data_IF_916752419023
#
_entry.id   IF_916752419023
#
_cell.length_a   1.000
_cell.length_b   1.000
_cell.length_c   1.000
_cell.angle_alpha   90.00
_cell.angle_beta   90.00
_cell.angle_gamma   90.00
#
_symmetry.space_group_name_H-M   'P 1'
#
loop_
_entity.id
_entity.type
_entity.pdbx_description
1 polymer ?
#
# COMPACT_ATOMS: atom_id res chain seq x y z
N UNK A 1 25.22 -60.19 -32.03
CA UNK A 1 25.27 -59.16 -31.23
C UNK A 1 24.93 -57.71 -32.34
N UNK A 2 24.06 -56.89 -31.50
CA UNK A 2 23.10 -55.84 -31.93
C UNK A 2 23.58 -54.76 -31.62
N UNK A 3 23.88 -53.56 -32.67
CA UNK A 3 24.10 -52.31 -32.48
C UNK A 3 23.20 -51.63 -33.37
N UNK A 4 22.52 -50.86 -32.48
CA UNK A 4 21.67 -49.69 -32.32
C UNK A 4 22.61 -48.36 -33.06
N UNK A 5 21.86 -47.47 -33.93
CA UNK A 5 22.11 -46.46 -34.26
C UNK A 5 22.26 -45.61 -33.21
N UNK A 6 23.26 -44.39 -33.33
CA UNK A 6 23.59 -43.33 -32.60
C UNK A 6 23.03 -42.09 -32.83
N UNK A 7 21.95 -41.63 -31.80
CA UNK A 7 21.15 -40.70 -31.82
C UNK A 7 21.83 -38.93 -31.70
N UNK A 8 21.51 -38.25 -33.11
CA UNK A 8 22.43 -37.10 -32.36
C UNK A 8 21.92 -35.98 -31.28
N UNK A 9 22.81 -35.30 -30.32
CA UNK A 9 22.70 -34.92 -29.14
C UNK A 9 21.65 -33.88 -29.48
N UNK A 10 20.21 -33.80 -28.92
CA UNK A 10 19.84 -32.57 -29.28
C UNK A 10 20.11 -31.54 -28.05
N UNK A 11 20.61 -30.45 -28.76
CA UNK A 11 21.31 -29.24 -27.69
C UNK A 11 19.81 -28.63 -26.79
N UNK A 12 19.34 -28.59 -26.17
CA UNK A 12 18.28 -27.41 -25.92
C UNK A 12 18.47 -26.42 -25.15
N UNK A 13 18.84 -25.87 -25.95
CA UNK A 13 18.50 -23.81 -25.95
C UNK A 13 17.49 -24.17 -25.03
N UNK A 14 18.02 -23.94 -23.52
CA UNK A 14 16.90 -23.44 -22.34
C UNK A 14 17.01 -21.50 -22.20
N UNK A 15 16.17 -21.08 -23.37
CA UNK A 15 15.96 -19.95 -23.10
C UNK A 15 15.01 -19.68 -21.89
N UNK A 16 16.11 -19.65 -20.88
CA UNK A 16 15.72 -18.60 -19.71
C UNK A 16 14.40 -17.40 -20.13
N UNK A 17 13.33 -17.40 -20.64
CA UNK A 17 12.80 -16.14 -20.76
C UNK A 17 12.85 -15.62 -18.94
N UNK A 18 13.68 -14.87 -18.73
CA UNK A 18 13.69 -14.30 -17.03
C UNK A 18 12.32 -13.05 -17.63
N UNK A 19 11.60 -13.39 -17.67
CA UNK A 19 10.53 -12.71 -17.40
C UNK A 19 10.02 -11.69 -16.25
N UNK A 20 11.81 -10.71 -16.44
CA UNK A 20 12.11 -9.43 -15.62
C UNK A 20 10.75 -8.66 -16.11
N UNK A 21 9.82 -8.49 -15.34
CA UNK A 21 8.62 -7.41 -15.49
C UNK A 21 9.69 -5.98 -14.81
N UNK A 22 9.57 -5.31 -16.34
CA UNK A 22 11.15 -4.24 -16.17
C UNK A 22 10.21 -3.26 -15.26
N UNK A 23 10.67 -2.98 -13.48
CA UNK A 23 9.96 -2.24 -12.66
C UNK A 23 9.41 -0.74 -13.65
N UNK A 24 8.06 -0.59 -13.54
CA UNK A 24 7.82 0.86 -14.45
C UNK A 24 8.14 1.90 -13.38
N UNK A 25 8.68 2.93 -13.24
CA UNK A 25 8.90 3.85 -13.10
C UNK A 25 7.99 5.06 -13.18
N UNK A 26 7.24 5.70 -12.50
CA UNK A 26 6.56 6.40 -12.72
C UNK A 26 6.26 7.48 -12.45
N UNK A 27 6.55 9.28 -12.63
CA UNK A 27 6.40 10.24 -12.17
C UNK A 27 5.19 10.36 -11.30
N UNK A 28 5.21 11.65 -10.40
CA UNK A 28 4.39 11.66 -9.06
C UNK A 28 2.40 12.05 -10.04
N UNK A 29 1.94 11.53 -9.31
CA UNK A 29 0.45 11.15 -9.54
C UNK A 29 -0.84 11.93 -8.79
N UNK A 30 -1.23 12.97 -9.66
CA UNK A 30 -2.12 13.97 -9.07
C UNK A 30 -3.46 13.36 -9.67
N UNK A 31 -4.67 12.73 -8.68
CA UNK A 31 -5.91 12.18 -8.99
C UNK A 31 -6.96 12.80 -8.93
N UNK A 32 -7.34 13.59 -9.40
CA UNK A 32 -8.35 15.01 -8.72
C UNK A 32 -9.80 14.89 -9.38
N UNK A 33 -11.16 14.65 -8.97
CA UNK A 33 -12.00 15.01 -9.41
C UNK A 33 -12.98 13.68 -10.03
N UNK A 34 -12.04 13.03 -10.83
CA UNK A 34 -12.50 11.61 -11.63
C UNK A 34 -11.54 10.73 -10.99
N UNK A 35 -11.72 9.18 -11.31
CA UNK A 35 -11.49 7.99 -10.96
C UNK A 35 -10.42 7.62 -12.22
N UNK A 36 -10.92 8.26 -13.62
CA UNK A 36 -10.54 7.41 -14.95
C UNK A 36 -9.06 8.24 -14.71
N UNK A 37 -8.39 9.09 -14.02
CA UNK A 37 -7.00 9.56 -13.71
C UNK A 37 -6.63 8.79 -12.66
N UNK A 38 -6.81 7.95 -12.34
CA UNK A 38 -6.11 6.11 -11.52
C UNK A 38 -5.60 5.67 -12.96
N UNK A 39 -5.60 5.67 -14.39
CA UNK A 39 -4.92 4.87 -15.18
C UNK A 39 -3.62 5.51 -14.97
N UNK A 40 -2.88 6.80 -14.92
CA UNK A 40 -1.96 7.15 -15.00
C UNK A 40 -0.92 6.09 -13.72
N UNK A 41 -1.68 5.27 -12.65
CA UNK A 41 -1.04 4.29 -12.00
C UNK A 41 -0.75 3.03 -12.70
N UNK A 42 -1.22 2.49 -13.97
CA UNK A 42 -1.35 1.46 -14.41
C UNK A 42 0.27 0.72 -14.49
N UNK A 43 0.38 -0.41 -14.19
CA UNK A 43 1.80 -0.40 -14.37
C UNK A 43 2.83 -0.23 -13.52
N UNK A 44 2.89 0.57 -12.62
CA UNK A 44 3.72 1.59 -12.17
C UNK A 44 4.17 0.38 -10.86
N UNK A 45 5.24 0.25 -10.74
CA UNK A 45 5.99 -0.50 -9.87
C UNK A 45 6.66 0.13 -8.46
N UNK A 46 7.15 1.60 -9.21
CA UNK A 46 7.32 2.83 -7.96
C UNK A 46 7.01 3.76 -8.46
N UNK A 47 6.50 4.75 -7.82
CA UNK A 47 5.68 6.10 -8.09
C UNK A 47 7.66 6.71 -7.45
N UNK A 48 8.17 7.78 -8.91
CA UNK A 48 9.28 8.43 -7.95
C UNK A 48 8.08 9.87 -7.85
N UNK A 49 8.15 10.16 -6.78
CA UNK A 49 7.57 11.32 -6.49
C UNK A 49 6.10 10.60 -5.55
N UNK A 50 5.37 11.48 -5.46
CA UNK A 50 3.90 11.44 -4.40
C UNK A 50 3.00 11.26 -4.90
N UNK A 51 1.88 10.63 -4.70
CA UNK A 51 0.53 9.80 -5.32
C UNK A 51 -0.12 10.86 -4.13
N UNK A 52 -1.50 11.22 -4.88
CA UNK A 52 -2.04 12.87 -4.03
C UNK A 52 -3.74 11.73 -4.95
N UNK A 53 -4.68 11.53 -3.96
CA UNK A 53 -5.96 11.21 -4.43
C UNK A 53 -6.81 11.60 -4.09
N UNK A 54 -7.77 12.97 -4.66
CA UNK A 54 -8.19 14.41 -3.68
C UNK A 54 -9.44 14.56 -4.71
N UNK A 55 -10.66 14.89 -3.46
CA UNK A 55 -11.94 15.51 -3.95
C UNK A 55 -12.57 15.54 -4.74
N UNK A 56 -12.69 13.88 -4.83
CA UNK A 56 -13.98 13.19 -5.68
C UNK A 56 -15.11 12.92 -4.95
N UNK A 57 -15.93 13.97 -5.30
CA UNK A 57 -17.61 14.36 -4.65
C UNK A 57 -18.21 13.31 -5.09
N UNK A 58 -18.48 13.37 -6.06
CA UNK A 58 -19.36 12.83 -7.53
C UNK A 58 -19.36 10.94 -7.76
N UNK A 59 -18.31 10.27 -6.96
CA UNK A 59 -18.09 8.92 -6.95
C UNK A 59 -19.04 8.16 -6.43
N UNK A 60 -19.11 6.65 -6.59
CA UNK A 60 -20.06 5.69 -5.01
C UNK A 60 -18.70 5.06 -5.24
N UNK A 61 -19.03 3.76 -4.62
CA UNK A 61 -18.35 2.53 -3.98
C UNK A 61 -18.12 1.74 -5.55
N UNK A 62 -18.73 1.36 -6.49
CA UNK A 62 -18.93 1.19 -8.18
C UNK A 62 -17.72 1.55 -9.18
N UNK A 63 -17.72 2.66 -8.68
CA UNK A 63 -16.90 3.74 -9.08
C UNK A 63 -15.07 3.22 -8.77
N UNK A 64 -15.08 2.66 -7.67
CA UNK A 64 -13.28 2.22 -7.31
C UNK A 64 -13.21 0.61 -7.64
N UNK A 65 -14.15 -0.37 -8.07
CA UNK A 65 -14.62 -1.66 -7.92
C UNK A 65 -13.64 -1.78 -8.99
N UNK A 66 -13.66 -1.71 -10.16
CA UNK A 66 -12.58 -1.87 -11.45
C UNK A 66 -10.93 -1.33 -11.42
N UNK A 67 -10.63 -0.96 -9.90
CA UNK A 67 -8.94 -0.15 -9.78
C UNK A 67 -8.54 -0.86 -8.61
N UNK A 68 -7.49 -1.69 -9.13
CA UNK A 68 -6.02 -1.97 -8.51
C UNK A 68 -5.13 -2.24 -9.08
N UNK A 69 -3.66 -1.44 -8.47
CA UNK A 69 -2.62 -0.98 -8.78
C UNK A 69 -1.47 -2.25 -7.74
N UNK A 70 -1.79 -3.92 -8.53
CA UNK A 70 -0.70 -4.84 -7.36
C UNK A 70 0.23 -4.66 -7.76
N UNK A 71 1.22 -3.72 -8.92
CA UNK A 71 2.48 -3.92 -9.21
C UNK A 71 3.11 -2.80 -8.03
N UNK A 72 2.20 -1.74 -7.81
CA UNK A 72 3.18 -0.73 -6.88
C UNK A 72 3.24 -1.44 -5.89
N UNK A 73 4.68 -1.25 -5.30
CA UNK A 73 5.31 -1.39 -4.31
C UNK A 73 5.96 -0.21 -3.28
N UNK A 74 6.18 1.16 -3.99
CA UNK A 74 7.06 1.90 -3.13
C UNK A 74 6.72 3.25 -4.20
N UNK A 75 6.14 4.58 -3.12
CA UNK A 75 6.08 5.52 -3.37
C UNK A 75 7.07 6.41 -2.72
N UNK A 76 7.89 7.21 -3.61
CA UNK A 76 9.82 7.75 -3.21
C UNK A 76 9.16 8.89 -2.03
N UNK A 77 8.02 9.42 -2.42
CA UNK A 77 7.45 10.79 -1.59
C UNK A 77 6.63 10.48 -0.46
N UNK A 78 5.35 10.86 -0.89
CA UNK A 78 4.09 10.90 0.03
C UNK A 78 2.98 10.15 -0.45
N UNK A 79 2.02 9.80 0.19
CA UNK A 79 0.59 9.43 0.10
C UNK A 79 -0.45 10.18 0.36
N UNK A 80 -1.27 10.71 0.37
CA UNK A 80 -2.53 11.50 0.29
C UNK A 80 -3.43 11.48 -0.03
N UNK A 81 -4.66 10.89 0.55
CA UNK A 81 -6.09 10.68 0.59
C UNK A 81 -7.12 11.98 1.13
N UNK A 82 -7.59 12.71 0.30
CA UNK A 82 -8.57 13.49 0.74
C UNK A 82 -10.06 13.98 0.49
N UNK A 83 -11.07 13.46 0.60
CA UNK A 83 -12.48 13.93 0.30
C UNK A 83 -12.89 13.21 -0.34
N UNK A 84 -12.57 11.33 -0.75
CA UNK A 84 -12.55 10.77 -1.66
C UNK A 84 -13.85 9.98 -1.47
N UNK A 85 -15.16 10.19 -1.93
CA UNK A 85 -16.66 9.74 -1.73
C UNK A 85 -16.39 8.17 -2.62
N UNK A 86 -17.08 7.08 -1.60
CA UNK A 86 -16.96 6.28 -2.26
C UNK A 86 -15.95 5.01 -2.02
N UNK A 87 -14.80 5.29 -1.72
CA UNK A 87 -13.70 4.23 -1.46
C UNK A 87 -13.68 3.98 -0.48
N UNK A 88 -13.80 2.79 -0.12
CA UNK A 88 -13.94 1.71 0.99
C UNK A 88 -12.81 0.91 1.68
N UNK A 89 -11.71 0.62 1.00
CA UNK A 89 -10.29 0.24 1.59
C UNK A 89 -9.43 0.64 0.31
N UNK A 90 -8.16 1.61 1.27
CA UNK A 90 -7.02 1.96 0.65
C UNK A 90 -6.37 1.11 0.01
N UNK A 91 -6.15 -0.31 0.92
CA UNK A 91 -5.66 -1.57 0.28
C UNK A 91 -6.16 -2.17 -0.97
N UNK A 92 -7.39 -1.94 -1.42
CA UNK A 92 -8.05 -2.50 -2.68
C UNK A 92 -6.85 -2.07 -4.24
N UNK A 93 -7.09 -0.62 -3.35
CA UNK A 93 -6.30 0.28 -4.71
C UNK A 93 -4.79 -0.40 -4.65
N UNK A 94 -3.99 -0.43 -3.68
CA UNK A 94 -2.17 -0.03 -3.12
C UNK A 94 -2.36 -1.96 -2.33
N UNK A 95 -2.85 -3.05 -2.60
CA UNK A 95 -2.68 -3.91 -1.88
C UNK A 95 -1.12 -4.68 -1.67
N UNK A 96 -0.25 -4.04 -2.27
CA UNK A 96 1.09 -4.41 -2.47
C UNK A 96 2.25 -3.75 -2.45
N UNK A 97 1.74 -2.28 -1.71
CA UNK A 97 2.79 -1.13 -1.33
C UNK A 97 3.43 -1.53 -0.12
N UNK A 98 4.60 -1.63 -0.42
CA UNK A 98 5.54 -1.84 1.17
C UNK A 98 5.84 -0.80 1.75
N UNK A 99 6.24 0.06 1.02
CA UNK A 99 7.18 1.42 1.03
C UNK A 99 6.71 2.61 0.73
N UNK A 100 6.79 4.16 1.82
CA UNK A 100 6.80 5.37 1.52
C UNK A 100 7.75 6.11 1.94
N UNK A 101 7.95 7.01 1.19
CA UNK A 101 10.05 7.60 1.58
C UNK A 101 9.90 8.29 2.00
N UNK A 102 9.40 9.37 1.93
CA UNK A 102 9.13 10.54 2.83
C UNK A 102 10.43 11.67 2.31
N UNK A 103 11.05 11.18 1.09
CA UNK A 103 11.99 12.57 0.47
C UNK A 103 11.31 13.64 0.34
N UNK A 104 9.82 14.21 -0.09
CA UNK A 104 9.39 15.34 0.28
C UNK A 104 8.10 14.85 0.89
N UNK A 105 7.36 15.84 2.22
CA UNK A 105 6.70 15.76 3.36
C UNK A 105 5.01 16.44 2.46
N UNK A 106 4.42 16.23 2.72
CA UNK A 106 2.88 16.95 2.85
C UNK A 106 3.23 17.64 4.16
N UNK A 107 4.10 18.92 4.31
CA UNK A 107 3.49 19.58 5.90
C UNK A 107 5.10 18.34 6.38
N UNK A 108 4.72 17.42 7.76
CA UNK A 108 5.58 16.72 8.17
C UNK A 108 5.44 15.30 8.25
N UNK A 109 4.01 15.35 7.24
CA UNK A 109 3.85 13.64 6.97
C UNK A 109 3.83 13.06 5.51
N UNK A 110 4.11 11.93 5.61
CA UNK A 110 4.33 10.59 4.22
C UNK A 110 3.28 10.16 3.91
N UNK A 111 1.94 10.03 5.12
CA UNK A 111 1.21 9.42 4.91
C UNK A 111 -0.15 9.88 4.92
N UNK A 112 -1.17 10.44 4.43
CA UNK A 112 -2.18 11.54 4.82
C UNK A 112 -3.57 10.64 4.47
N UNK A 113 -4.61 10.61 5.41
CA UNK A 113 -5.84 10.05 5.05
C UNK A 113 -6.81 11.00 6.09
N UNK A 114 -7.28 11.82 5.14
CA UNK A 114 -8.02 13.03 5.79
C UNK A 114 -9.34 13.21 5.19
N UNK A 115 -10.49 13.20 6.23
CA UNK A 115 -11.82 13.55 5.25
C UNK A 115 -12.22 12.34 4.66
N UNK A 116 -12.13 11.22 5.02
CA UNK A 116 -12.16 9.83 4.00
C UNK A 116 -13.75 9.12 4.30
N UNK A 117 -14.48 10.11 4.33
CA UNK A 117 -15.85 10.09 4.80
C UNK A 117 -16.55 8.22 4.82
N UNK A 118 -16.69 7.65 3.77
CA UNK A 118 -16.75 6.35 3.37
C UNK A 118 -16.24 5.30 3.27
N UNK A 119 -14.65 5.88 3.92
CA UNK A 119 -13.58 4.49 3.93
C UNK A 119 -13.73 4.23 5.37
N UNK A 120 -13.69 2.77 5.24
CA UNK A 120 -14.11 1.59 6.57
C UNK A 120 -12.76 1.02 6.33
N UNK A 121 -11.92 0.77 6.09
CA UNK A 121 -9.90 0.20 6.46
C UNK A 121 -9.23 1.09 6.04
N UNK A 122 -8.24 1.24 5.94
CA UNK A 122 -6.82 1.36 5.67
C UNK A 122 -6.12 0.30 4.37
N UNK A 123 -6.53 -0.72 5.33
CA UNK A 123 -6.11 -2.02 4.68
C UNK A 123 -4.30 -2.33 4.06
N UNK A 124 -3.65 -1.97 4.20
CA UNK A 124 -2.13 -1.83 3.74
C UNK A 124 -1.26 -2.54 3.99
N UNK A 125 -1.85 -3.98 4.09
CA UNK A 125 -0.98 -4.85 4.86
C UNK A 125 0.32 -5.21 4.64
N UNK A 126 0.72 -5.24 3.73
CA UNK A 126 2.08 -5.01 2.84
C UNK A 126 3.05 -4.10 3.55
N UNK A 127 2.50 -2.65 4.02
CA UNK A 127 3.44 -1.35 4.18
C UNK A 127 3.62 -1.92 5.42
N UNK A 128 5.29 -1.99 5.45
CA UNK A 128 6.25 -1.94 6.46
C UNK A 128 7.01 -1.07 6.95
N UNK A 129 6.87 -0.05 6.09
CA UNK A 129 8.29 1.07 6.07
C UNK A 129 7.68 2.35 6.20
N UNK A 130 7.58 3.61 6.26
CA UNK A 130 7.79 5.30 6.26
C UNK A 130 8.86 5.55 6.82
N UNK A 131 9.89 5.56 5.65
CA UNK A 131 11.08 6.15 5.78
C UNK A 131 11.45 7.42 6.43
N UNK A 132 10.57 8.79 6.24
CA UNK A 132 10.86 9.71 6.84
C UNK A 132 9.59 10.54 6.91
N UNK A 133 9.27 11.38 7.80
CA UNK A 133 7.78 11.81 8.00
C UNK A 133 6.92 10.68 9.29
N UNK A 134 5.81 11.53 9.36
CA UNK A 134 5.13 10.49 10.15
C UNK A 134 3.83 10.77 9.06
N UNK A 135 2.74 9.71 10.47
CA UNK A 135 1.09 9.26 9.56
C UNK A 135 0.12 10.84 10.61
N UNK A 136 -1.38 11.25 9.33
CA UNK A 136 -1.90 11.28 9.39
C UNK A 136 -3.36 11.16 9.11
N UNK A 137 -4.21 10.59 10.17
CA UNK A 137 -4.60 9.58 9.98
C UNK A 137 -6.07 10.35 10.72
N UNK A 138 -7.27 11.06 10.71
CA UNK A 138 -8.29 12.32 10.73
C UNK A 138 -9.37 12.65 10.41
N UNK A 139 -10.67 12.63 10.68
CA UNK A 139 -11.95 13.08 10.01
C UNK A 139 -12.51 11.80 9.29
N UNK A 140 -11.70 10.72 9.51
CA UNK A 140 -12.89 9.35 8.85
C UNK A 140 -13.58 8.67 9.36
N UNK A 141 -14.85 9.16 10.01
CA UNK A 141 -16.18 8.98 10.77
C UNK A 141 -16.54 7.27 10.72
N UNK A 142 -16.17 6.46 9.51
CA UNK A 142 -16.18 5.28 8.94
C UNK A 142 -15.27 4.01 8.86
N UNK A 143 -13.82 4.59 9.61
CA UNK A 143 -13.04 4.08 9.44
C UNK A 143 -12.53 3.18 10.90
N UNK A 144 -12.50 1.59 10.77
CA UNK A 144 -11.92 1.09 11.65
C UNK A 144 -10.79 0.64 11.46
N UNK A 145 -10.15 0.25 12.17
CA UNK A 145 -8.71 -1.22 12.49
C UNK A 145 -7.66 0.03 12.37
N UNK A 146 -7.68 1.79 12.38
CA UNK A 146 -6.49 2.54 12.11
C UNK A 146 -6.11 2.41 13.55
N UNK A 147 -6.59 2.18 14.91
CA UNK A 147 -6.32 2.19 16.34
C UNK A 147 -5.02 0.50 16.64
N UNK A 148 -5.49 -0.87 15.84
CA UNK A 148 -5.06 -1.67 16.12
C UNK A 148 -3.64 -1.98 14.67
N UNK A 149 -3.27 -0.80 14.01
CA UNK A 149 -1.77 -0.70 13.61
C UNK A 149 -1.21 -0.11 14.80
N UNK A 150 0.30 -0.72 14.57
CA UNK A 150 1.24 -0.10 15.51
C UNK A 150 1.96 1.12 14.58
N UNK A 151 1.55 2.30 14.35
CA UNK A 151 1.97 3.04 13.64
C UNK A 151 3.69 3.57 13.51
N UNK A 152 4.21 3.47 15.10
CA UNK A 152 5.53 3.45 15.36
C UNK A 152 6.43 2.45 15.11
N UNK A 153 5.71 1.58 14.87
CA UNK A 153 6.80 0.53 14.27
C UNK A 153 6.66 0.34 12.09
N UNK A 154 6.45 1.72 11.86
CA UNK A 154 5.58 1.63 10.42
C UNK A 154 6.46 2.88 10.00
N UNK A 155 6.53 4.02 11.33
CA UNK A 155 6.79 5.72 11.00
C UNK A 155 7.56 5.81 12.19
N UNK A 156 8.64 5.45 12.00
CA UNK A 156 9.80 5.68 13.05
C UNK A 156 10.41 6.84 13.07
N UNK A 157 10.47 7.44 12.04
CA UNK A 157 10.83 9.11 12.16
C UNK A 157 10.74 9.76 13.22
N UNK A 158 9.50 10.21 13.67
CA UNK A 158 9.32 10.72 14.67
C UNK A 158 8.29 10.52 15.26
N UNK A 159 8.13 9.04 15.93
CA UNK A 159 6.61 8.64 16.65
C UNK A 159 5.49 10.17 17.42
N UNK A 160 6.34 10.73 18.48
CA UNK A 160 5.41 11.79 18.59
C UNK A 160 4.51 12.87 17.40
N UNK A 161 5.04 12.51 16.32
CA UNK A 161 3.86 13.81 15.32
C UNK A 161 3.02 12.21 15.23
N UNK A 162 3.43 11.22 14.91
CA UNK A 162 2.28 10.34 14.61
C UNK A 162 0.75 10.72 14.44
N UNK A 163 -0.15 11.47 14.18
CA UNK A 163 -1.71 11.74 14.44
C UNK A 163 -2.35 10.93 14.11
N UNK A 164 -3.60 10.10 15.25
CA UNK A 164 -4.58 9.19 14.61
C UNK A 164 -5.61 9.67 15.30
N UNK A 165 -6.38 10.21 15.25
CA UNK A 165 -7.39 10.72 16.07
C UNK A 165 -8.25 10.93 15.28
N UNK A 166 -9.70 10.98 15.89
CA UNK A 166 -10.98 11.83 15.26
C UNK A 166 -11.42 11.05 14.38
N UNK A 167 -11.35 9.63 14.32
CA UNK A 167 -12.23 8.50 13.38
C UNK A 167 -13.07 7.79 13.99
N UNK A 168 -13.69 6.72 13.13
CA UNK A 168 -14.89 5.97 13.95
C UNK A 168 -14.35 5.28 15.44
N UNK A 169 -15.47 5.18 16.80
CA UNK A 169 -14.69 4.78 17.52
C UNK A 169 -14.25 3.47 17.36
N UNK A 170 -13.11 2.99 18.20
CA UNK A 170 -12.55 1.70 17.83
C UNK A 170 -13.33 0.47 19.07
N UNK A 171 -14.25 0.89 20.15
CA UNK A 171 -15.11 -0.24 20.87
C UNK A 171 -16.18 -0.19 19.83
N UNK A 172 -16.60 0.61 19.10
CA UNK A 172 -17.82 0.29 17.98
C UNK A 172 -17.17 -0.40 16.80
N UNK A 173 -15.97 -0.98 16.33
CA UNK A 173 -15.45 -1.43 15.98
C UNK A 173 -15.19 -3.43 15.76
N UNK A 174 -14.96 -3.85 14.61
CA UNK A 174 -14.96 -5.05 15.08
C UNK A 174 -13.45 -5.40 15.53
N UNK A 175 -13.07 -6.87 16.26
CA UNK A 175 -11.88 -6.74 17.15
C UNK A 175 -10.87 -7.59 15.92
N UNK A 176 -9.56 -7.72 15.64
CA UNK A 176 -8.60 -8.37 15.21
C UNK A 176 -9.17 -10.04 15.25
N UNK A 177 -8.43 -10.27 13.70
CA UNK A 177 -8.66 -11.90 14.44
C UNK A 177 -7.53 -12.33 16.23
N UNK A 178 -7.84 -13.51 16.01
CA UNK A 178 -7.57 -13.99 17.30
C UNK A 178 -5.93 -14.64 17.41
N UNK A 179 -5.57 -14.49 16.06
CA UNK A 179 -4.43 -15.18 15.41
C UNK A 179 -3.17 -14.08 15.72
N UNK A 180 -3.56 -13.09 15.65
CA UNK A 180 -2.78 -11.69 15.22
C UNK A 180 -2.00 -11.40 16.25
N UNK A 181 -0.02 -11.18 15.76
CA UNK A 181 0.42 -11.26 17.46
C UNK A 181 0.11 -9.87 17.65
N UNK A 182 0.37 -9.44 19.28
CA UNK A 182 0.18 -8.34 19.79
C UNK A 182 -1.46 -7.98 19.63
N UNK A 183 -2.23 -8.75 19.08
CA UNK A 183 -3.60 -7.71 18.55
C UNK A 183 -3.52 -7.00 17.57
N UNK A 184 -2.41 -6.92 16.78
CA UNK A 184 -2.45 -5.57 16.08
C UNK A 184 -2.85 -6.12 13.98
N UNK A 185 -3.48 -5.30 13.77
CA UNK A 185 -4.32 -5.84 12.28
C UNK A 185 -4.68 -4.96 11.30
N UNK A 186 -4.58 -4.54 10.03
CA UNK A 186 -5.13 -3.74 9.25
C UNK A 186 -6.42 -3.98 8.99
N UNK A 187 -7.30 -5.58 9.05
CA UNK A 187 -8.67 -5.35 8.79
C UNK A 187 -9.11 -7.05 9.70
N UNK A 188 -10.26 -7.14 9.41
CA UNK A 188 -10.69 -8.97 10.03
C UNK A 188 -9.81 -9.66 9.36
N UNK A 189 -9.29 -9.82 8.71
CA UNK A 189 -8.89 -11.09 8.28
C UNK A 189 -6.99 -10.74 7.36
N UNK A 190 -6.64 -9.72 8.16
CA UNK A 190 -5.67 -9.40 8.15
C UNK A 190 -4.29 -8.91 8.67
N UNK A 191 -3.48 -9.62 9.52
CA UNK A 191 -2.90 -9.37 10.72
C UNK A 191 -1.63 -8.02 10.31
N UNK A 192 -1.28 -7.19 11.15
CA UNK A 192 0.26 -6.29 10.95
C UNK A 192 1.25 -7.35 11.09
N UNK A 193 2.28 -6.93 9.48
CA UNK A 193 3.35 -7.68 9.51
C UNK A 193 4.12 -7.54 10.84
N UNK A 194 5.18 -8.14 11.25
CA UNK A 194 5.87 -7.91 12.11
C UNK A 194 7.08 -7.95 11.72
N UNK A 195 8.28 -6.96 11.84
CA UNK A 195 9.64 -7.15 11.58
C UNK A 195 10.28 -8.25 11.75
N UNK A 196 10.91 -8.69 10.78
CA UNK A 196 11.77 -10.12 11.03
C UNK A 196 13.00 -9.63 11.23
N UNK A 197 13.44 -10.55 12.20
CA UNK A 197 15.17 -10.56 12.92
C UNK A 197 16.43 -10.92 12.18
N UNK A 198 15.61 -11.37 10.63
CA UNK A 198 16.87 -12.19 9.91
C UNK A 198 16.53 -11.60 8.16
N UNK A 199 16.24 -10.24 8.39
CA UNK A 199 16.57 -9.78 6.66
C UNK A 199 17.61 -9.09 6.45
N UNK A 200 17.81 -9.58 5.41
CA UNK A 200 19.74 -9.43 5.30
C UNK A 200 19.66 -7.53 5.26
N UNK A 201 20.35 -6.89 5.51
CA UNK A 201 20.53 -5.51 6.27
C UNK A 201 20.16 -4.39 4.96
N UNK A 202 20.71 -4.98 3.54
CA UNK A 202 20.28 -3.99 2.47
C UNK A 202 18.48 -4.29 2.32
N UNK A 203 18.27 -5.15 2.36
CA UNK A 203 16.49 -4.78 2.72
C UNK A 203 15.65 -3.99 3.30
N UNK A 204 14.69 -3.28 2.60
CA UNK A 204 13.82 -1.87 3.28
C UNK A 204 12.66 -3.22 2.95
N UNK A 205 11.69 -3.00 3.90
CA UNK A 205 10.34 -3.43 4.20
C UNK A 205 10.31 -4.94 4.66
#
# INVERSE_FOLDING_TARGET
>A
MMQLPTQPTAIVLLHLLVLGTSAKICPSVNVRNSVDHLDQLRGCSVVEGYVQILLMERTNESSFEPWSFPELREITQYLLFYRVKGLRRIGQLFPNLVRVGGAKLFIDYSLVVHEMYNLQEIGLGNLTEISRGSVIVTKNPSLCYVNTVNWDRIAKWDPMKNYVSKNKDAKACPSCPTNCPEDLCWSQSECQIQPKSHCHPLCLG
#
